data_IF_360688461507
#
_entry.id   IF_360688461507
#
_cell.length_a   1.000
_cell.length_b   1.000
_cell.length_c   1.000
_cell.angle_alpha   90.00
_cell.angle_beta   90.00
_cell.angle_gamma   90.00
#
_symmetry.space_group_name_H-M   'P 1'
#
loop_
_entity.id
_entity.type
_entity.pdbx_description
1 polymer ?
#
# COMPACT_ATOMS: atom_id res chain seq x y z
N UNK A 1 -14.60 17.90 -7.04
CA UNK A 1 -13.22 17.54 -7.69
C UNK A 1 -13.05 16.25 -9.35
N UNK A 2 -14.58 15.55 -8.88
CA UNK A 2 -13.05 14.28 -10.27
C UNK A 2 -14.45 14.44 -11.01
N UNK A 3 -15.30 14.82 -11.36
CA UNK A 3 -16.64 15.24 -12.37
C UNK A 3 -16.05 16.80 -12.86
N UNK A 4 -15.29 17.92 -12.08
CA UNK A 4 -14.54 18.41 -13.08
C UNK A 4 -13.26 18.37 -13.28
N UNK A 5 -12.75 17.07 -13.50
CA UNK A 5 -11.41 16.57 -14.06
C UNK A 5 -11.19 15.53 -14.89
N UNK A 6 -12.00 15.50 -15.90
CA UNK A 6 -12.12 14.62 -16.83
C UNK A 6 -11.04 13.68 -17.49
N UNK A 7 -9.91 14.09 -17.39
CA UNK A 7 -8.28 13.98 -17.90
C UNK A 7 -7.53 13.27 -16.79
N UNK A 8 -8.18 13.13 -15.92
CA UNK A 8 -7.73 12.78 -14.11
C UNK A 8 -8.21 10.61 -14.25
N UNK A 9 -7.14 9.91 -14.16
CA UNK A 9 -7.55 8.99 -14.00
C UNK A 9 -7.24 8.22 -12.48
N UNK A 10 -6.92 9.02 -12.35
CA UNK A 10 -6.55 8.50 -10.40
C UNK A 10 -6.33 9.64 -9.26
N UNK A 11 -7.28 9.49 -8.31
CA UNK A 11 -7.05 10.56 -7.17
C UNK A 11 -6.47 9.88 -5.86
N UNK A 12 -6.08 10.59 -5.21
CA UNK A 12 -5.88 10.50 -3.85
C UNK A 12 -5.40 11.42 -2.92
N UNK A 13 -5.71 10.76 -1.67
CA UNK A 13 -6.08 12.02 -0.60
C UNK A 13 -5.13 12.36 0.48
N UNK A 14 -4.92 13.75 0.97
CA UNK A 14 -4.54 13.13 2.28
C UNK A 14 -5.08 12.53 3.52
N UNK A 15 -4.06 11.75 4.45
CA UNK A 15 -4.50 11.11 5.33
C UNK A 15 -4.39 11.59 6.65
N UNK A 16 -5.29 11.55 8.03
CA UNK A 16 -4.66 11.35 9.24
C UNK A 16 -4.61 10.30 10.21
N UNK A 17 -3.79 10.14 11.13
CA UNK A 17 -4.28 8.87 11.70
C UNK A 17 -4.77 9.55 13.31
N UNK A 18 -5.55 8.33 13.44
CA UNK A 18 -6.75 8.74 14.88
C UNK A 18 -6.25 7.22 15.54
N UNK A 19 -6.86 8.02 16.95
CA UNK A 19 -7.26 6.83 17.91
C UNK A 19 -8.81 6.28 17.71
N UNK A 20 -8.72 5.16 18.88
CA UNK A 20 -9.90 4.53 19.06
C UNK A 20 -10.94 5.36 18.98
N UNK A 21 -10.93 7.11 19.47
CA UNK A 21 -11.91 7.44 19.86
C UNK A 21 -12.17 9.05 18.37
N UNK A 22 -11.64 8.39 17.29
CA UNK A 22 -11.32 9.38 16.29
C UNK A 22 -10.55 10.74 16.57
N UNK A 23 -9.89 10.77 17.66
CA UNK A 23 -9.01 11.99 18.04
C UNK A 23 -8.26 11.52 17.29
N UNK A 24 -7.24 13.06 16.20
CA UNK A 24 -5.77 12.95 15.75
C UNK A 24 -5.21 12.75 16.73
N UNK A 25 -3.75 11.63 15.79
CA UNK A 25 -2.76 11.20 17.27
C UNK A 25 -1.54 12.12 16.38
N UNK A 26 -1.58 12.86 15.50
CA UNK A 26 -0.70 13.11 14.60
C UNK A 26 -0.71 14.47 13.24
N UNK A 27 -0.27 15.09 13.07
CA UNK A 27 -0.50 15.81 11.56
C UNK A 27 -0.59 15.24 10.52
N UNK A 28 -1.84 15.92 9.60
CA UNK A 28 -1.90 15.05 8.54
C UNK A 28 -0.86 15.00 7.34
N UNK A 29 -0.46 13.61 7.48
CA UNK A 29 0.11 13.16 6.24
C UNK A 29 -0.40 13.79 4.56
N UNK A 30 0.28 14.66 3.85
CA UNK A 30 -0.30 15.46 3.09
C UNK A 30 -0.37 14.75 1.96
N UNK A 31 -0.91 14.80 0.94
CA UNK A 31 -0.90 13.99 -0.47
C UNK A 31 -0.07 15.28 -1.02
N UNK A 32 0.91 14.20 -1.78
CA UNK A 32 1.85 15.19 -3.02
C UNK A 32 0.91 15.38 -4.25
N UNK A 33 1.53 16.55 -4.67
CA UNK A 33 1.10 17.18 -5.83
C UNK A 33 1.67 16.16 -7.09
N UNK A 34 3.12 16.26 -6.77
CA UNK A 34 3.69 15.33 -7.69
C UNK A 34 4.31 14.58 -7.23
N UNK A 35 5.12 13.24 -8.33
CA UNK A 35 5.63 12.59 -8.03
C UNK A 35 6.47 11.60 -9.84
N UNK A 36 7.37 10.86 -9.28
CA UNK A 36 8.35 10.27 -10.55
C UNK A 36 7.73 8.71 -10.26
N UNK A 37 8.00 7.75 -11.25
CA UNK A 37 8.28 6.32 -11.25
C UNK A 37 9.11 6.11 -9.92
N UNK A 38 9.89 6.58 -10.01
CA UNK A 38 11.47 6.63 -9.33
C UNK A 38 11.04 6.80 -7.51
N UNK A 39 10.10 7.70 -7.13
CA UNK A 39 9.77 8.07 -6.27
C UNK A 39 9.47 7.07 -5.79
N UNK A 40 8.50 5.67 -6.25
CA UNK A 40 7.21 4.20 -5.77
C UNK A 40 8.89 3.55 -5.82
N UNK A 41 10.35 3.44 -5.94
CA UNK A 41 11.28 2.52 -5.55
C UNK A 41 11.60 2.54 -4.34
N UNK A 42 11.31 3.98 -3.96
CA UNK A 42 11.95 4.24 -2.58
C UNK A 42 10.74 4.43 -1.22
N UNK A 43 9.28 4.62 -1.86
CA UNK A 43 7.96 4.85 -1.01
C UNK A 43 6.83 5.12 -1.78
N UNK A 44 5.92 4.51 -0.79
CA UNK A 44 4.60 4.89 -2.04
C UNK A 44 4.06 6.47 -1.47
N UNK A 45 4.28 7.19 -3.29
CA UNK A 45 3.92 8.27 -2.94
C UNK A 45 2.50 8.42 -3.03
N UNK A 46 1.83 7.69 -3.52
CA UNK A 46 0.27 7.95 -3.20
C UNK A 46 -0.21 7.37 -1.68
N UNK A 47 -1.33 8.47 -1.32
CA UNK A 47 -1.81 8.46 0.06
C UNK A 47 -3.17 7.77 -0.27
N UNK A 48 -3.73 7.76 0.83
CA UNK A 48 -4.63 6.68 1.55
C UNK A 48 -6.24 7.71 0.60
N UNK A 49 -7.46 6.57 0.68
CA UNK A 49 -8.32 6.93 -0.09
C UNK A 49 -8.13 7.12 -1.71
N UNK A 50 -8.16 6.04 -2.68
CA UNK A 50 -7.53 6.17 -3.76
C UNK A 50 -9.28 5.87 -4.68
N UNK A 51 -9.79 6.90 -5.47
CA UNK A 51 -10.81 6.81 -6.77
C UNK A 51 -9.83 6.61 -8.09
N UNK A 52 -9.92 5.51 -8.95
CA UNK A 52 -9.91 5.81 -10.00
C UNK A 52 -10.70 5.61 -11.32
N UNK A 53 -10.01 5.59 -12.62
CA UNK A 53 -10.91 5.76 -13.82
C UNK A 53 -11.06 3.94 -14.33
N UNK A 54 -12.09 3.87 -14.23
CA UNK A 54 -12.18 1.82 -14.18
C UNK A 54 -11.81 1.19 -15.65
N UNK A 55 -12.03 2.08 -16.44
CA UNK A 55 -12.04 1.93 -17.90
C UNK A 55 -10.14 2.20 -17.87
N UNK A 56 -9.21 2.98 -17.00
CA UNK A 56 -8.25 2.74 -17.37
C UNK A 56 -7.41 1.57 -16.18
N UNK A 57 -8.27 1.11 -15.41
CA UNK A 57 -7.76 0.07 -15.22
C UNK A 57 -7.56 -1.13 -15.39
N UNK A 58 -9.03 -1.65 -16.05
CA UNK A 58 -8.84 -2.68 -17.23
C UNK A 58 -8.21 -2.51 -17.82
N UNK A 59 -7.61 -1.26 -18.77
CA UNK A 59 -7.00 -1.29 -19.24
C UNK A 59 -5.33 -2.01 -19.00
N UNK A 60 -4.60 -1.91 -17.91
CA UNK A 60 -4.06 -2.02 -17.42
C UNK A 60 -3.97 -3.45 -16.84
N UNK A 61 -5.12 -4.39 -17.04
CA UNK A 61 -5.31 -5.95 -16.65
C UNK A 61 -5.44 -6.06 -15.17
N UNK A 62 -6.06 -4.63 -14.73
CA UNK A 62 -7.07 -4.22 -12.84
C UNK A 62 -5.56 -4.69 -11.91
N UNK A 63 -6.10 -5.23 -11.29
CA UNK A 63 -5.18 -5.95 -9.88
C UNK A 63 -4.47 -6.71 -10.11
N UNK A 64 -3.45 -6.86 -9.34
CA UNK A 64 -3.12 -8.16 -9.59
C UNK A 64 -3.33 -9.52 -8.64
N UNK A 65 -3.59 -9.73 -8.27
CA UNK A 65 -4.54 -10.91 -7.85
C UNK A 65 -3.11 -12.45 -7.31
N UNK A 66 -2.40 -11.88 -8.35
CA UNK A 66 -0.97 -13.17 -7.45
C UNK A 66 -0.40 -12.57 -6.21
N UNK A 67 -0.74 -11.35 -6.09
CA UNK A 67 -0.10 -10.88 -5.17
C UNK A 67 -1.09 -11.44 -3.90
N UNK A 68 0.24 -12.04 -2.35
CA UNK A 68 -0.42 -12.32 -1.40
C UNK A 68 -1.67 -11.66 -0.84
N UNK A 69 -2.31 -11.72 0.30
CA UNK A 69 -3.46 -11.71 0.75
C UNK A 69 -3.50 -10.35 1.46
N UNK A 70 -2.02 -9.67 1.55
CA UNK A 70 -1.53 -8.70 2.57
C UNK A 70 -1.23 -7.35 2.29
N UNK A 71 -2.32 -6.57 1.83
CA UNK A 71 -2.19 -4.83 1.73
C UNK A 71 -0.54 -4.89 0.64
N UNK A 72 -0.46 -4.86 -0.27
CA UNK A 72 0.31 -5.17 -1.67
C UNK A 72 0.03 -4.06 -2.65
N UNK A 73 -1.49 -4.56 -2.81
CA UNK A 73 -2.10 -4.18 -4.12
C UNK A 73 -1.96 -2.38 -3.71
N UNK A 74 -2.49 -2.01 -2.71
CA UNK A 74 -2.53 -0.66 -2.48
C UNK A 74 -0.98 0.38 -2.99
N UNK A 75 0.31 -0.53 -2.97
CA UNK A 75 1.13 -0.47 -3.21
C UNK A 75 1.79 -0.54 -4.73
N UNK A 76 1.06 -1.44 -5.37
CA UNK A 76 1.68 -2.29 -6.51
C UNK A 76 0.79 -1.57 -7.67
N UNK A 77 -0.61 -1.34 -7.46
CA UNK A 77 -1.74 -1.00 -8.38
C UNK A 77 -1.84 0.57 -8.56
N UNK A 78 -1.25 1.96 -7.70
CA UNK A 78 -0.52 2.97 -8.52
C UNK A 78 0.14 2.54 -9.29
N UNK A 79 1.51 2.15 -8.41
CA UNK A 79 2.60 2.24 -9.38
C UNK A 79 2.29 1.71 -10.86
N UNK A 80 1.94 0.59 -11.11
CA UNK A 80 1.22 -0.45 -12.60
C UNK A 80 0.48 1.11 -13.23
N UNK A 81 -0.63 1.61 -12.79
CA UNK A 81 -1.55 2.52 -13.10
C UNK A 81 -0.56 3.90 -13.74
N UNK A 82 0.74 4.12 -13.50
CA UNK A 82 1.11 5.16 -13.59
C UNK A 82 2.31 5.02 -14.63
N UNK A 83 2.94 3.79 -14.49
CA UNK A 83 3.49 2.91 -15.61
C UNK A 83 2.81 3.21 -16.77
N UNK A 84 1.44 2.80 -16.94
CA UNK A 84 0.98 2.45 -18.15
C UNK A 84 0.11 4.42 -18.05
N UNK A 85 0.70 5.14 -17.95
CA UNK A 85 0.54 6.42 -17.63
C UNK A 85 -0.68 6.80 -17.70
N UNK A 86 -1.04 6.42 -16.50
CA UNK A 86 -2.38 7.14 -16.13
C UNK A 86 -1.92 8.31 -15.21
N UNK A 87 -2.70 9.60 -15.50
CA UNK A 87 -2.98 10.67 -14.98
C UNK A 87 -3.11 10.81 -13.48
N UNK A 88 -2.10 11.31 -12.56
CA UNK A 88 -2.94 11.26 -11.28
C UNK A 88 -3.18 13.21 -10.85
N UNK A 89 -4.22 13.36 -9.78
CA UNK A 89 -3.99 13.92 -9.17
C UNK A 89 -4.69 14.72 -7.59
N UNK A 90 -3.56 15.07 -6.92
CA UNK A 90 -3.91 14.73 -5.20
C UNK A 90 -4.86 15.44 -5.06
N UNK A 91 -5.77 15.37 -3.77
CA UNK A 91 -6.62 15.98 -3.27
C UNK A 91 -6.11 15.64 -1.59
N UNK A 92 -5.67 17.84 -1.70
CA UNK A 92 -5.19 18.48 -0.50
C UNK A 92 -6.25 17.81 1.01
N UNK A 93 -7.25 17.60 0.88
CA UNK A 93 -8.07 17.35 1.94
C UNK A 93 -8.25 16.16 2.76
N UNK A 94 -8.10 15.93 4.27
CA UNK A 94 -8.24 14.63 4.82
C UNK A 94 -9.28 14.10 4.51
N UNK A 95 -9.57 13.06 3.45
CA UNK A 95 -10.62 12.43 3.41
C UNK A 95 -10.62 11.27 3.94
N UNK A 96 -9.25 10.66 4.67
CA UNK A 96 -9.22 9.38 5.59
C UNK A 96 -8.50 9.47 6.72
N UNK A 97 -9.17 8.82 7.50
CA UNK A 97 -8.75 8.46 9.10
C UNK A 97 -8.40 7.66 9.15
N UNK A 98 -6.84 7.07 8.95
CA UNK A 98 -5.78 5.82 9.32
C UNK A 98 -6.28 5.40 10.88
N UNK A 99 -7.22 4.64 11.22
CA UNK A 99 -6.96 4.31 12.85
C UNK A 99 -5.61 3.80 13.13
N UNK A 100 -4.54 3.96 13.92
CA UNK A 100 -4.11 3.72 14.01
C UNK A 100 -4.42 2.41 15.64
N UNK A 101 -4.27 1.26 15.38
CA UNK A 101 -4.47 0.30 16.32
C UNK A 101 -3.23 -0.18 17.11
N UNK A 102 -2.15 0.52 17.48
CA UNK A 102 -1.28 -0.05 18.31
C UNK A 102 -1.17 -1.06 19.06
N UNK A 103 -1.03 -1.36 20.06
CA UNK A 103 -0.71 -2.83 20.23
C UNK A 103 -1.40 -3.74 19.75
N UNK A 104 -2.74 -3.42 19.33
CA UNK A 104 -4.05 -4.56 19.16
C UNK A 104 -3.85 -5.06 17.76
N UNK A 105 -3.44 -6.85 18.29
CA UNK A 105 -3.89 -7.23 17.24
C UNK A 105 -5.11 -7.30 16.29
N UNK A 106 -4.24 -7.47 14.85
CA UNK A 106 -4.99 -6.99 13.99
C UNK A 106 -5.60 -8.61 13.53
N UNK A 107 -6.63 -9.41 13.70
CA UNK A 107 -7.07 -10.67 13.56
C UNK A 107 -7.10 -11.34 12.11
N UNK A 108 -7.29 -10.50 10.91
CA UNK A 108 -7.65 -10.78 9.96
C UNK A 108 -6.44 -10.41 9.00
N UNK A 109 -5.32 -9.51 9.39
CA UNK A 109 -4.64 -9.38 7.96
C UNK A 109 -2.96 -9.26 8.83
N UNK A 110 -2.69 -9.99 9.62
CA UNK A 110 -1.38 -10.58 9.59
C UNK A 110 -1.17 -11.49 9.07
N UNK A 111 0.34 -11.36 7.86
CA UNK A 111 0.98 -12.59 7.83
C UNK A 111 2.49 -12.32 8.15
N UNK A 112 3.25 -13.32 8.11
CA UNK A 112 4.87 -13.56 8.83
C UNK A 112 6.07 -12.35 7.75
N UNK A 113 6.39 -11.83 8.35
CA UNK A 113 7.57 -10.91 7.96
C UNK A 113 7.82 -11.80 6.77
N UNK A 114 8.02 -12.88 6.44
CA UNK A 114 9.04 -13.70 5.45
C UNK A 114 8.00 -13.54 4.27
N UNK A 115 6.38 -13.82 4.53
CA UNK A 115 5.92 -13.82 3.70
C UNK A 115 5.20 -12.03 2.69
N UNK A 116 5.44 -10.75 3.56
CA UNK A 116 6.00 -9.56 3.51
C UNK A 116 7.06 -9.64 2.47
N UNK A 117 8.06 -10.16 3.04
CA UNK A 117 9.36 -9.85 1.89
C UNK A 117 9.37 -10.52 0.64
N UNK A 118 8.66 -11.54 0.53
CA UNK A 118 8.50 -12.12 -0.47
C UNK A 118 7.30 -11.60 -1.14
N UNK A 119 6.41 -10.97 -0.61
CA UNK A 119 5.17 -10.47 -1.65
C UNK A 119 6.00 -9.02 -2.05
N UNK A 120 7.12 -8.52 -1.67
CA UNK A 120 7.60 -7.00 -1.78
C UNK A 120 8.43 -6.99 -3.09
N UNK A 121 9.21 -8.42 -2.90
CA UNK A 121 10.69 -8.87 -4.12
C UNK A 121 9.78 -9.01 -4.86
N UNK A 122 8.58 -9.63 -5.15
CA UNK A 122 7.63 -9.85 -7.02
C UNK A 122 7.13 -8.77 -6.97
N UNK A 123 6.44 -7.67 -6.29
CA UNK A 123 6.48 -6.17 -6.95
C UNK A 123 7.65 -5.57 -7.09
N UNK A 124 9.10 -5.40 -6.56
CA UNK A 124 10.28 -4.88 -6.80
C UNK A 124 10.38 -5.51 -8.59
N UNK A 125 10.66 -7.32 -8.58
CA UNK A 125 10.72 -7.67 -9.65
C UNK A 125 9.62 -6.70 -10.80
N UNK A 126 8.46 -7.44 -10.73
CA UNK A 126 7.51 -6.99 -11.72
C UNK A 126 7.68 -5.40 -12.26
N UNK A 127 8.38 -4.65 -11.18
CA UNK A 127 8.33 -3.24 -12.19
C UNK A 127 9.75 -2.98 -12.14
N UNK A 128 11.10 -3.78 -12.46
CA UNK A 128 12.06 -3.90 -12.96
C UNK A 128 13.13 -3.20 -12.15
N UNK A 129 13.27 -3.43 -10.98
CA UNK A 129 14.04 -2.85 -9.86
C UNK A 129 15.02 -4.31 -10.20
N UNK A 130 16.45 -3.93 -10.20
CA UNK A 130 17.71 -4.63 -10.06
C UNK A 130 17.67 -5.57 -8.41
N UNK A 131 18.27 -6.63 -8.80
CA UNK A 131 18.85 -7.15 -7.39
C UNK A 131 18.97 -6.34 -6.42
N UNK A 132 20.50 -5.41 -6.53
CA UNK A 132 20.90 -4.68 -5.60
C UNK A 132 19.75 -3.49 -5.06
N UNK A 133 18.89 -2.51 -6.14
CA UNK A 133 18.22 -2.25 -5.62
C UNK A 133 17.05 -3.00 -4.42
N UNK A 134 16.22 -4.30 -4.89
CA UNK A 134 16.01 -5.05 -3.77
C UNK A 134 15.99 -5.38 -2.74
N UNK A 135 17.26 -5.69 -2.91
CA UNK A 135 18.27 -5.93 -1.51
C UNK A 135 18.07 -4.82 -0.24
N UNK A 136 18.49 -3.83 -1.17
CA UNK A 136 18.80 -2.21 -0.49
C UNK A 136 17.08 -1.96 0.14
N UNK A 137 16.02 -2.12 -0.47
CA UNK A 137 14.70 -1.50 0.04
C UNK A 137 13.97 -2.59 0.35
N UNK A 138 14.63 -4.50 0.38
CA UNK A 138 14.23 -4.87 1.51
C UNK A 138 14.95 -4.92 3.09
N UNK A 139 15.86 -4.60 3.29
CA UNK A 139 17.12 -4.00 4.09
C UNK A 139 16.60 -2.96 4.78
N UNK A 140 15.72 -2.08 4.19
CA UNK A 140 15.36 -0.67 4.55
C UNK A 140 14.25 -0.86 5.19
N UNK A 141 12.90 -1.81 4.62
CA UNK A 141 11.73 -1.39 5.27
C UNK A 141 11.66 -2.82 5.98
N UNK A 142 12.61 -3.89 6.43
CA UNK A 142 12.84 -4.83 7.00
C UNK A 142 13.41 -4.42 8.24
N UNK A 143 14.18 -2.83 8.48
CA UNK A 143 14.63 -1.94 9.71
C UNK A 143 13.36 -1.21 10.02
N UNK A 144 12.47 -0.78 9.46
CA UNK A 144 10.93 -0.14 9.56
C UNK A 144 10.04 -0.62 10.01
N UNK A 145 8.99 -0.35 9.29
CA UNK A 145 7.41 -0.94 9.42
C UNK A 145 7.46 -2.52 9.02
N UNK A 146 8.63 -3.13 8.86
CA UNK A 146 8.33 -4.85 8.57
C UNK A 146 8.30 -5.43 10.24
N UNK A 147 9.03 -4.56 10.87
CA UNK A 147 9.15 -4.70 12.55
C UNK A 147 7.92 -5.23 13.17
N UNK A 148 6.52 -4.51 12.26
CA UNK A 148 5.13 -4.70 13.22
C UNK A 148 4.70 -5.91 13.11
N UNK A 149 5.11 -6.55 11.74
CA UNK A 149 4.80 -8.04 12.11
C UNK A 149 4.83 -9.19 13.11
N UNK A 150 3.98 -9.90 13.45
CA UNK A 150 3.49 -10.19 14.88
C UNK A 150 4.14 -11.85 14.52
N UNK A 151 4.55 -12.29 13.82
CA UNK A 151 5.16 -13.34 13.00
C UNK A 151 6.07 -13.61 12.25
N UNK A 152 7.29 -14.13 12.37
CA UNK A 152 8.55 -14.39 11.40
C UNK A 152 8.09 -15.05 10.79
N UNK A 153 7.61 -16.08 11.06
CA UNK A 153 7.78 -17.34 9.89
C UNK A 153 6.33 -17.42 9.75
N UNK A 154 5.93 -18.46 8.59
CA UNK A 154 4.40 -19.48 9.03
C UNK A 154 4.36 -20.10 9.71
N UNK A 155 5.08 -20.71 10.56
CA UNK A 155 5.11 -21.60 11.79
C UNK A 155 4.64 -20.82 12.79
N UNK A 156 4.67 -19.56 12.94
CA UNK A 156 4.67 -18.80 14.32
C UNK A 156 3.13 -18.55 14.03
N UNK A 157 2.45 -18.72 12.82
CA UNK A 157 0.91 -18.36 12.84
C UNK A 157 0.08 -19.34 13.69
N UNK A 158 -0.58 -18.78 14.83
CA UNK A 158 -1.76 -19.88 15.22
C UNK A 158 -2.67 -20.63 14.57
N UNK A 159 -2.51 -21.66 14.07
CA UNK A 159 -3.76 -22.42 13.36
C UNK A 159 -4.91 -22.49 14.08
N UNK A 160 -5.58 -22.32 13.69
CA UNK A 160 -6.96 -21.75 14.54
C UNK A 160 -7.21 -23.47 14.26
N UNK A 161 -7.06 -24.32 15.73
CA UNK A 161 -7.97 -25.41 16.31
C UNK A 161 -9.29 -25.58 16.11
N UNK A 162 -9.86 -25.63 14.89
CA UNK A 162 -10.94 -25.35 14.00
C UNK A 162 -11.20 -26.44 12.81
N UNK A 163 -10.92 -27.75 13.31
CA UNK A 163 -11.23 -28.89 12.19
C UNK A 163 -12.90 -28.93 12.69
N UNK A 164 -13.21 -28.61 11.50
CA UNK A 164 -15.20 -28.55 11.59
C UNK A 164 -15.64 -27.43 11.67
N UNK A 165 -16.58 -27.28 9.78
CA UNK A 165 -17.53 -26.71 9.43
C UNK A 165 -18.08 -27.59 9.33
#
# INVERSE_FOLDING_TARGET
AIESSPDIDYFHSSRVHVDEHDAPIAEPYESRESFTLEDFKVRGPVKHLHCWRVSKALATGGMDESLGPHGADDYDFPWTMMEAGARFQAIRDCLYFYRDRGAQKRLTTHVPRETQVRELVKIFRKHGMTEEEIEEQVAIRSAGYLQQALYETDEDVPRSDTGEI
#
